data_IF_650885590991
#
_entry.id   IF_650885590991
#
_cell.length_a   1.000
_cell.length_b   1.000
_cell.length_c   1.000
_cell.angle_alpha   90.00
_cell.angle_beta   90.00
_cell.angle_gamma   90.00
#
_symmetry.space_group_name_H-M   'P 1'
#
loop_
_entity.id
_entity.type
_entity.pdbx_description
1 polymer ?
#
# COMPACT_ATOMS: atom_id res chain seq x y z
N UNK A 1 3.42 17.47 -2.30
CA UNK A 1 4.94 17.20 -1.72
C UNK A 1 5.58 18.28 -1.72
N UNK A 2 5.05 19.54 -1.03
CA UNK A 2 6.32 20.68 -1.27
C UNK A 2 7.14 20.18 -0.28
N UNK A 3 8.28 20.62 -1.35
CA UNK A 3 9.66 20.97 -0.73
C UNK A 3 10.28 22.15 -0.18
N UNK A 4 9.94 22.34 0.88
CA UNK A 4 10.23 23.29 1.98
C UNK A 4 11.43 24.00 2.43
N UNK A 5 12.17 24.03 1.50
CA UNK A 5 13.63 24.26 1.14
C UNK A 5 12.95 25.63 1.22
N UNK A 6 13.86 26.61 1.84
CA UNK A 6 14.36 28.55 1.61
C UNK A 6 15.39 28.11 0.60
N UNK A 7 15.02 29.50 -0.56
CA UNK A 7 15.30 29.32 -1.52
C UNK A 7 17.16 29.71 -1.30
N UNK A 8 17.53 29.77 -0.20
CA UNK A 8 19.20 30.05 0.33
C UNK A 8 19.67 28.95 0.21
N UNK A 9 18.94 27.95 0.83
CA UNK A 9 19.72 26.07 1.19
C UNK A 9 19.62 25.79 -0.20
N UNK A 10 18.58 25.89 -1.02
CA UNK A 10 19.08 25.10 -2.79
C UNK A 10 19.63 25.74 -3.26
N UNK A 11 20.27 26.98 -3.12
CA UNK A 11 21.64 27.37 -3.95
C UNK A 11 22.53 27.03 -3.14
N UNK A 12 22.53 27.24 -1.92
CA UNK A 12 23.63 26.22 -1.43
C UNK A 12 23.96 24.57 -1.88
N UNK A 13 23.18 23.65 -1.77
CA UNK A 13 22.86 22.70 -2.45
C UNK A 13 23.19 22.80 -4.04
N UNK A 14 23.07 23.06 -4.64
CA UNK A 14 23.19 23.55 -6.15
C UNK A 14 24.34 24.27 -6.38
N UNK A 15 25.07 25.00 -5.32
CA UNK A 15 26.49 25.14 -5.63
C UNK A 15 27.47 23.96 -5.42
N UNK A 16 27.16 23.46 -4.40
CA UNK A 16 28.17 21.82 -3.79
C UNK A 16 27.47 21.05 -4.90
N UNK A 17 26.39 20.51 -5.46
CA UNK A 17 26.60 19.45 -6.20
C UNK A 17 26.63 19.64 -7.69
N UNK A 18 27.53 21.13 -8.16
CA UNK A 18 27.08 21.79 -9.53
C UNK A 18 26.00 21.31 -10.51
N UNK A 19 24.80 21.25 -10.13
CA UNK A 19 23.68 21.47 -10.77
C UNK A 19 22.76 22.36 -11.06
N UNK A 20 21.85 22.49 -11.42
CA UNK A 20 20.55 23.29 -11.41
C UNK A 20 19.70 22.04 -10.41
N UNK A 21 19.04 22.41 -9.86
CA UNK A 21 17.86 21.03 -9.19
C UNK A 21 16.64 21.20 -9.80
N UNK A 22 15.95 20.87 -10.54
CA UNK A 22 14.82 20.66 -11.16
C UNK A 22 13.55 20.40 -10.30
N UNK A 23 12.52 21.03 -10.10
CA UNK A 23 11.29 20.54 -9.48
C UNK A 23 10.72 18.93 -9.85
N UNK A 24 11.29 18.29 -8.81
CA UNK A 24 10.81 16.84 -8.64
C UNK A 24 12.17 16.01 -8.52
N UNK A 25 13.28 16.57 -8.29
CA UNK A 25 14.05 15.93 -8.59
C UNK A 25 15.03 15.78 -6.71
N UNK A 26 14.88 14.43 -6.42
CA UNK A 26 15.35 13.74 -4.86
C UNK A 26 16.79 14.20 -4.69
N UNK A 27 17.09 14.33 -3.36
CA UNK A 27 18.58 14.22 -3.55
C UNK A 27 18.85 13.22 -2.47
N UNK A 28 19.82 12.50 -2.94
CA UNK A 28 19.90 10.72 -2.31
C UNK A 28 21.45 10.72 -1.37
N UNK A 29 22.06 12.13 -1.49
CA UNK A 29 23.31 12.12 -0.47
C UNK A 29 23.15 13.06 0.35
N UNK A 30 24.09 13.40 1.44
CA UNK A 30 24.10 14.12 2.67
C UNK A 30 24.84 15.34 1.74
N UNK A 31 24.30 16.54 1.50
CA UNK A 31 25.28 18.15 1.06
C UNK A 31 25.03 18.93 2.17
N UNK A 32 26.16 19.19 2.23
CA UNK A 32 26.77 20.74 3.02
C UNK A 32 26.33 20.40 4.82
N UNK A 33 24.95 20.98 5.29
CA UNK A 33 24.61 20.80 6.79
C UNK A 33 23.29 19.95 6.84
N UNK A 34 22.80 19.39 5.69
CA UNK A 34 21.86 18.54 5.52
C UNK A 34 22.14 17.05 5.68
N UNK A 35 22.09 16.42 7.26
CA UNK A 35 22.48 14.97 6.97
C UNK A 35 20.97 14.85 6.55
N UNK A 36 20.84 13.24 5.81
CA UNK A 36 19.56 12.70 5.81
C UNK A 36 19.45 11.26 6.43
N UNK A 37 18.38 10.98 6.71
CA UNK A 37 18.49 9.48 7.77
C UNK A 37 18.42 8.75 6.53
N UNK A 38 19.56 7.83 6.93
CA UNK A 38 20.38 6.61 6.29
C UNK A 38 19.64 5.35 6.28
N UNK A 39 19.49 4.48 5.53
CA UNK A 39 18.97 3.12 6.34
C UNK A 39 20.10 2.36 6.83
N UNK A 40 19.31 1.59 8.02
CA UNK A 40 19.54 0.44 8.98
C UNK A 40 20.92 -0.51 8.68
N UNK A 41 21.08 -0.81 7.56
CA UNK A 41 22.04 -1.63 6.89
C UNK A 41 23.54 -1.09 6.83
N UNK A 42 23.52 0.13 7.41
CA UNK A 42 24.47 1.48 7.28
C UNK A 42 25.19 1.21 6.13
N UNK A 43 24.58 0.97 4.92
CA UNK A 43 25.14 1.99 3.64
C UNK A 43 24.17 3.01 3.21
N UNK A 44 25.34 4.20 2.42
CA UNK A 44 25.46 5.41 2.28
C UNK A 44 23.78 6.01 1.80
N UNK A 45 22.97 5.12 1.84
CA UNK A 45 21.32 4.84 1.26
C UNK A 45 20.48 5.77 1.96
N UNK A 46 20.19 7.43 0.98
CA UNK A 46 19.02 7.96 2.08
C UNK A 46 18.16 7.41 1.73
N UNK A 47 17.21 7.14 2.86
CA UNK A 47 15.87 6.53 2.94
C UNK A 47 15.26 8.32 2.03
N UNK A 48 14.21 7.58 1.07
CA UNK A 48 13.34 9.08 0.62
C UNK A 48 12.19 7.92 -0.09
N UNK A 49 10.67 8.65 0.40
CA UNK A 49 10.60 9.85 1.62
C UNK A 49 11.29 9.88 2.85
N UNK A 50 12.09 10.63 3.51
CA UNK A 50 12.46 11.13 4.98
C UNK A 50 11.55 10.37 6.16
N UNK A 51 11.59 10.09 7.14
CA UNK A 51 11.07 9.36 8.02
C UNK A 51 10.39 10.59 9.15
N UNK A 52 9.20 10.84 9.17
CA UNK A 52 8.00 12.05 9.85
C UNK A 52 8.88 11.85 11.68
N UNK A 53 7.82 12.60 12.13
CA UNK A 53 8.49 12.66 14.01
C UNK A 53 7.21 12.09 14.07
N UNK A 54 6.15 11.73 13.33
CA UNK A 54 5.19 11.46 13.70
C UNK A 54 4.95 9.28 13.87
N UNK A 55 4.76 9.21 15.27
CA UNK A 55 4.46 7.54 14.98
C UNK A 55 3.46 7.06 14.68
N UNK A 56 2.81 7.38 14.09
CA UNK A 56 1.68 6.58 12.89
C UNK A 56 2.54 6.45 11.48
N UNK A 57 3.64 7.11 11.05
CA UNK A 57 4.65 7.02 9.80
C UNK A 57 4.88 5.40 9.85
N UNK A 58 4.31 5.22 8.65
CA UNK A 58 4.81 3.55 8.49
C UNK A 58 6.17 3.51 8.13
N UNK A 59 7.43 4.62 7.61
CA UNK A 59 8.61 4.52 7.77
C UNK A 59 9.09 4.07 9.61
N UNK A 60 8.54 4.81 10.22
CA UNK A 60 9.32 4.52 12.01
C UNK A 60 8.70 3.33 12.27
N UNK A 61 7.39 2.41 11.69
CA UNK A 61 7.44 1.66 11.99
C UNK A 61 8.58 0.36 12.88
N UNK A 62 8.36 -0.65 13.74
CA UNK A 62 9.58 -1.79 13.79
C UNK A 62 9.22 -2.84 12.64
N UNK A 63 10.29 -3.44 12.37
CA UNK A 63 9.89 -4.60 11.39
C UNK A 63 8.56 -5.16 11.40
N UNK A 64 8.47 -6.10 12.69
CA UNK A 64 7.34 -6.39 13.17
C UNK A 64 6.31 -6.12 12.95
N UNK A 65 5.67 -4.80 13.40
CA UNK A 65 4.72 -4.17 12.94
C UNK A 65 4.26 -4.10 11.33
N UNK A 66 5.35 -3.68 11.05
CA UNK A 66 5.34 -3.63 9.25
C UNK A 66 4.53 -5.19 8.78
N UNK A 67 5.59 -6.19 9.28
CA UNK A 67 4.88 -7.77 8.83
C UNK A 67 3.38 -8.08 9.13
N UNK A 68 2.76 -7.66 10.55
CA UNK A 68 1.65 -7.72 11.03
C UNK A 68 0.72 -6.77 10.08
N UNK A 69 1.19 -5.66 9.85
CA UNK A 69 0.32 -5.16 9.31
C UNK A 69 -0.22 -5.58 7.48
N UNK A 70 1.10 -5.77 7.03
CA UNK A 70 1.02 -6.39 5.64
C UNK A 70 0.03 -7.50 5.84
N UNK A 71 0.50 -8.70 6.60
CA UNK A 71 -0.26 -10.23 6.78
C UNK A 71 -1.88 -9.73 7.36
N UNK A 72 -1.56 -8.67 7.90
CA UNK A 72 -3.28 -8.38 8.18
C UNK A 72 -4.26 -7.57 7.15
N UNK A 73 -3.50 -7.20 6.48
CA UNK A 73 -4.30 -6.56 4.94
C UNK A 73 -4.53 -7.67 3.80
N UNK A 74 -3.63 -8.26 3.90
CA UNK A 74 -3.17 -9.69 2.79
C UNK A 74 -4.55 -10.52 3.38
N UNK A 75 -4.84 -10.83 4.86
CA UNK A 75 -5.16 -11.74 4.93
C UNK A 75 -7.17 -11.18 4.89
N UNK A 76 -7.02 -9.99 5.10
CA UNK A 76 -8.32 -9.47 4.57
C UNK A 76 -9.02 -9.16 2.82
N UNK A 77 -8.22 -9.51 2.47
CA UNK A 77 -7.96 -9.65 0.99
C UNK A 77 -8.19 -10.69 0.64
N UNK A 78 -7.64 -11.79 0.94
CA UNK A 78 -8.07 -13.59 1.27
C UNK A 78 -9.38 -13.70 1.66
N UNK A 79 -9.97 -13.04 3.16
CA UNK A 79 -11.02 -13.48 2.95
C UNK A 79 -12.36 -13.05 2.25
N UNK A 80 -11.88 -12.11 1.87
CA UNK A 80 -12.79 -11.28 1.01
C UNK A 80 -13.57 -12.29 -0.16
N UNK A 81 -12.26 -12.76 -1.19
CA UNK A 81 -12.80 -13.86 -1.86
C UNK A 81 -12.76 -15.46 -1.46
N UNK A 82 -12.12 -15.86 -0.06
CA UNK A 82 -12.33 -16.95 0.33
C UNK A 82 -14.24 -17.08 0.09
N UNK A 83 -15.08 -16.12 1.01
CA UNK A 83 -15.96 -16.76 1.16
C UNK A 83 -17.05 -17.46 0.42
N UNK A 84 -16.89 -16.53 -0.81
CA UNK A 84 -17.77 -16.88 -1.94
C UNK A 84 -17.52 -17.92 -2.75
N UNK A 85 -15.93 -18.75 -2.63
CA UNK A 85 -15.60 -19.68 -3.49
C UNK A 85 -15.64 -20.57 -2.98
N UNK A 86 -15.69 -20.88 -1.76
CA UNK A 86 -15.53 -21.86 -0.81
C UNK A 86 -17.19 -22.13 -0.91
N UNK A 87 -18.15 -21.75 -1.54
CA UNK A 87 -19.66 -22.21 -1.46
C UNK A 87 -19.93 -23.16 -2.76
N UNK A 88 -19.04 -23.37 -4.02
CA UNK A 88 -19.25 -24.16 -4.81
C UNK A 88 -19.24 -25.64 -4.60
N UNK A 89 -18.49 -26.27 -3.92
CA UNK A 89 -18.92 -27.79 -3.48
C UNK A 89 -19.50 -28.07 -2.91
N UNK A 90 -20.55 -27.01 -2.40
CA UNK A 90 -21.90 -27.56 -1.24
C UNK A 90 -22.76 -26.98 -2.09
N UNK A 91 -22.78 -26.70 -3.12
CA UNK A 91 -24.05 -26.45 -4.21
C UNK A 91 -25.04 -27.42 -4.03
N UNK A 92 -24.49 -29.29 -3.94
CA UNK A 92 -25.34 -30.43 -4.02
C UNK A 92 -26.32 -30.27 -3.15
N UNK A 93 -25.82 -29.85 -1.61
CA UNK A 93 -26.32 -30.44 -0.65
C UNK A 93 -27.45 -28.91 -0.37
N UNK A 94 -27.33 -27.59 -1.50
CA UNK A 94 -28.00 -26.68 -1.41
C UNK A 94 -29.37 -26.98 -2.20
N UNK A 95 -28.55 -27.88 -3.28
CA UNK A 95 -29.93 -28.05 -4.32
C UNK A 95 -31.20 -28.89 -3.28
N UNK A 96 -30.59 -30.09 -2.51
CA UNK A 96 -31.29 -31.22 -2.04
C UNK A 96 -32.02 -30.34 -0.70
N UNK A 97 -31.58 -29.37 -0.08
CA UNK A 97 -31.93 -28.88 0.98
C UNK A 97 -33.19 -27.62 0.98
N UNK A 98 -32.78 -27.46 -0.11
CA UNK A 98 -33.82 -26.12 -0.70
C UNK A 98 -34.92 -26.49 -2.26
N UNK A 99 -34.83 -27.81 -2.48
CA UNK A 99 -35.38 -28.28 -3.98
C UNK A 99 -35.26 -27.58 -4.38
N UNK A 100 -34.18 -26.67 -4.85
CA UNK A 100 -33.77 -25.64 -6.23
C UNK A 100 -33.02 -26.69 -7.31
N UNK A 101 -32.71 -25.40 -8.26
CA UNK A 101 -32.47 -26.46 -9.35
C UNK A 101 -30.78 -25.42 -9.60
N UNK A 102 -29.71 -25.94 -9.99
CA UNK A 102 -28.55 -25.85 -9.86
C UNK A 102 -28.34 -24.27 -10.37
N UNK A 103 -29.29 -23.80 -11.17
CA UNK A 103 -29.07 -22.21 -11.78
C UNK A 103 -29.59 -21.45 -10.72
N UNK A 104 -30.83 -21.76 -9.68
CA UNK A 104 -31.20 -21.14 -8.84
C UNK A 104 -29.96 -21.09 -7.55
N UNK A 105 -29.27 -22.31 -7.26
CA UNK A 105 -28.46 -22.12 -6.24
C UNK A 105 -27.28 -21.65 -6.30
N UNK A 106 -26.90 -21.42 -8.26
CA UNK A 106 -25.80 -20.59 -8.17
C UNK A 106 -25.75 -18.88 -7.99
N UNK A 107 -27.04 -18.67 -8.22
CA UNK A 107 -27.62 -16.90 -7.80
C UNK A 107 -27.06 -16.99 -6.79
N UNK A 108 -26.53 -17.33 -5.14
CA UNK A 108 -25.99 -17.41 -4.00
C UNK A 108 -24.26 -16.66 -4.04
N UNK A 109 -24.03 -16.92 -5.29
CA UNK A 109 -22.62 -16.02 -5.87
C UNK A 109 -22.86 -15.62 -6.66
N UNK A 110 -23.44 -15.64 -7.50
CA UNK A 110 -23.40 -14.66 -9.20
C UNK A 110 -23.77 -13.30 -8.49
N UNK A 111 -24.63 -13.38 -7.52
CA UNK A 111 -25.54 -12.08 -7.61
C UNK A 111 -24.34 -11.50 -6.71
N UNK A 112 -23.58 -11.62 -5.67
CA UNK A 112 -22.51 -11.34 -4.88
C UNK A 112 -21.59 -10.83 -5.58
N UNK A 113 -20.83 -11.78 -7.12
CA UNK A 113 -19.90 -11.57 -7.86
C UNK A 113 -20.40 -10.28 -8.47
N UNK A 114 -21.98 -9.70 -9.11
CA UNK A 114 -22.15 -8.73 -10.12
C UNK A 114 -22.25 -7.54 -9.28
N UNK A 115 -22.49 -7.69 -7.85
CA UNK A 115 -22.75 -6.09 -7.37
C UNK A 115 -20.90 -5.58 -6.90
N UNK A 116 -20.01 -6.75 -6.53
CA UNK A 116 -18.98 -6.46 -6.37
C UNK A 116 -18.36 -5.55 -7.60
N UNK A 117 -18.45 -6.41 -8.28
CA UNK A 117 -17.94 -6.06 -9.97
C UNK A 117 -18.72 -4.45 -10.35
N UNK A 118 -19.85 -4.25 -10.48
CA UNK A 118 -20.47 -3.25 -10.50
C UNK A 118 -20.21 -2.02 -9.67
N UNK A 119 -19.99 -2.59 -7.98
CA UNK A 119 -19.30 -1.48 -7.29
C UNK A 119 -18.23 -0.38 -7.68
N UNK A 120 -17.15 -1.33 -8.31
CA UNK A 120 -16.35 -0.37 -8.91
C UNK A 120 -16.42 0.89 -9.65
N UNK A 121 -17.53 0.65 -10.29
CA UNK A 121 -18.04 2.26 -11.26
C UNK A 121 -18.08 3.45 -10.11
N UNK A 122 -18.70 2.95 -8.75
CA UNK A 122 -19.46 3.56 -7.90
C UNK A 122 -18.31 4.48 -6.85
N UNK A 123 -17.00 4.05 -6.92
CA UNK A 123 -15.81 3.84 -5.90
C UNK A 123 -15.91 5.06 -5.62
#
# INVERSE_FOLDING_TARGET
>A
MEMNYNNEELHAIETELHTDIVPGTEIMRDVASHHFVKDRSGSSRVLIPQPSDDPADPLNWSFTWKILTIIGASLASFFQGFGPLALAPMFPDYIEAFHCSLADAVQFTGVCILVLGFSNFIW
#
